data_IF_051297505614
#
_entry.id   IF_051297505614
#
_cell.length_a   1.000
_cell.length_b   1.000
_cell.length_c   1.000
_cell.angle_alpha   90.00
_cell.angle_beta   90.00
_cell.angle_gamma   90.00
#
_symmetry.space_group_name_H-M   'P 1'
#
loop_
_entity.id
_entity.type
_entity.pdbx_description
1 polymer ?
#
# COMPACT_ATOMS: atom_id res chain seq x y z
N UNK A 1 -7.24 -29.88 -7.88
CA UNK A 1 -7.31 -28.19 -8.31
C UNK A 1 -7.42 -28.68 -6.64
N UNK A 2 -6.08 -27.65 -5.58
CA UNK A 2 -6.71 -27.19 -4.70
C UNK A 2 -7.31 -26.27 -3.90
N UNK A 3 -7.61 -26.34 -3.13
CA UNK A 3 -8.90 -25.33 -2.41
C UNK A 3 -8.52 -23.90 -2.27
N UNK A 4 -7.12 -23.70 -1.67
CA UNK A 4 -6.43 -22.68 -2.07
C UNK A 4 -6.51 -21.84 -4.12
N UNK A 5 -6.81 -22.50 -4.70
CA UNK A 5 -6.69 -22.17 -6.00
C UNK A 5 -8.33 -22.09 -6.28
N UNK A 6 -9.12 -22.74 -5.82
CA UNK A 6 -10.80 -22.59 -6.21
C UNK A 6 -11.20 -21.33 -5.64
N UNK A 7 -10.58 -20.99 -4.51
CA UNK A 7 -10.75 -19.73 -3.63
C UNK A 7 -10.28 -18.43 -4.61
N UNK A 8 -8.83 -18.59 -4.77
CA UNK A 8 -8.52 -17.59 -5.85
C UNK A 8 -9.51 -17.16 -6.89
N UNK A 9 -10.24 -18.78 -7.71
CA UNK A 9 -10.85 -18.10 -8.89
C UNK A 9 -11.80 -17.57 -8.81
N UNK A 10 -12.39 -17.96 -7.38
CA UNK A 10 -13.48 -17.23 -7.25
C UNK A 10 -13.30 -15.68 -6.76
N UNK A 11 -12.40 -15.66 -5.88
CA UNK A 11 -12.28 -14.32 -5.84
C UNK A 11 -11.83 -13.50 -6.99
N UNK A 12 -11.42 -14.14 -8.12
CA UNK A 12 -10.53 -12.81 -9.37
C UNK A 12 -12.01 -13.07 -10.19
N UNK A 13 -12.92 -14.10 -10.11
CA UNK A 13 -13.73 -13.63 -10.93
C UNK A 13 -15.06 -12.56 -10.24
N UNK A 14 -14.85 -11.97 -9.03
CA UNK A 14 -15.80 -10.39 -8.50
C UNK A 14 -14.78 -9.36 -8.64
N UNK A 15 -15.60 -8.60 -9.73
CA UNK A 15 -15.16 -7.41 -10.10
C UNK A 15 -14.77 -5.98 -8.74
N UNK A 16 -14.09 -6.36 -8.19
CA UNK A 16 -14.33 -5.66 -7.05
C UNK A 16 -13.26 -4.16 -7.54
N UNK A 17 -13.17 -3.84 -8.00
CA UNK A 17 -12.78 -1.90 -8.30
C UNK A 17 -13.18 -1.50 -7.35
N UNK A 18 -11.90 -0.98 -6.59
CA UNK A 18 -11.43 0.24 -5.78
C UNK A 18 -12.55 1.57 -5.63
N UNK A 19 -13.80 1.54 -4.63
CA UNK A 19 -13.74 0.60 -3.31
C UNK A 19 -14.72 -0.20 -3.47
N UNK A 20 -15.30 -0.75 -4.45
CA UNK A 20 -16.12 -1.86 -4.41
C UNK A 20 -15.92 -3.30 -4.15
N UNK A 21 -15.93 -3.57 -2.83
CA UNK A 21 -15.88 -5.09 -2.63
C UNK A 21 -16.48 -6.39 -3.47
N UNK A 22 -17.45 -6.13 -4.21
CA UNK A 22 -18.11 -6.84 -4.99
C UNK A 22 -17.99 -8.20 -4.24
N UNK A 23 -18.42 -8.55 -2.44
CA UNK A 23 -18.90 -9.58 -2.60
C UNK A 23 -17.53 -10.38 -1.89
N UNK A 24 -16.76 -9.92 -1.78
CA UNK A 24 -15.28 -10.97 -1.82
C UNK A 24 -15.31 -11.09 -0.37
N UNK A 25 -15.50 -10.09 0.73
CA UNK A 25 -15.28 -9.87 2.00
C UNK A 25 -16.58 -10.86 2.80
N UNK A 26 -17.55 -10.87 2.42
CA UNK A 26 -18.82 -12.36 2.61
C UNK A 26 -18.57 -13.33 2.34
N UNK A 27 -17.49 -13.57 1.26
CA UNK A 27 -16.98 -15.16 0.93
C UNK A 27 -15.86 -15.63 2.03
N UNK A 28 -15.33 -14.95 2.07
CA UNK A 28 -14.08 -15.05 3.08
C UNK A 28 -14.54 -14.99 4.95
N UNK A 29 -15.91 -14.21 4.90
CA UNK A 29 -16.79 -14.33 6.80
C UNK A 29 -17.50 -15.81 6.31
N UNK A 30 -17.81 -16.25 5.23
CA UNK A 30 -18.31 -17.70 5.01
C UNK A 30 -17.30 -18.42 5.37
N UNK A 31 -16.27 -18.52 4.84
CA UNK A 31 -14.98 -19.50 5.06
C UNK A 31 -14.55 -19.67 6.87
N UNK A 32 -14.20 -18.12 7.05
CA UNK A 32 -13.77 -17.79 8.80
C UNK A 32 -14.62 -18.30 9.84
N UNK A 33 -15.99 -18.16 9.30
CA UNK A 33 -16.99 -18.54 10.19
C UNK A 33 -17.29 -19.75 10.29
N UNK A 34 -17.01 -20.93 9.56
CA UNK A 34 -17.27 -22.43 9.85
C UNK A 34 -16.21 -22.58 10.59
N UNK A 35 -15.16 -22.41 10.40
CA UNK A 35 -14.22 -22.45 11.34
C UNK A 35 -13.52 -21.38 12.76
N UNK A 36 -14.88 -20.92 13.22
CA UNK A 36 -15.16 -19.98 14.53
C UNK A 36 -14.45 -19.01 14.52
N UNK A 37 -14.24 -18.17 13.21
CA UNK A 37 -13.59 -16.58 13.82
C UNK A 37 -15.08 -15.64 13.76
N UNK A 38 -14.65 -14.90 14.82
CA UNK A 38 -16.05 -13.48 15.36
C UNK A 38 -15.95 -12.96 14.21
N UNK A 39 -16.48 -12.76 13.09
CA UNK A 39 -16.30 -11.63 11.96
C UNK A 39 -17.39 -10.49 12.08
N UNK A 40 -16.62 -9.46 11.75
CA UNK A 40 -17.45 -7.82 11.99
C UNK A 40 -17.01 -6.98 10.61
N UNK A 41 -18.28 -7.08 10.50
CA UNK A 41 -18.17 -6.13 9.06
C UNK A 41 -18.27 -4.32 9.95
N UNK A 42 -17.10 -3.74 9.06
CA UNK A 42 -17.31 -2.13 9.35
C UNK A 42 -17.31 -1.51 7.95
N UNK A 43 -18.05 -0.69 7.77
CA UNK A 43 -18.10 0.07 6.86
C UNK A 43 -17.94 1.33 7.32
N UNK A 44 -17.30 2.35 6.52
CA UNK A 44 -16.97 3.77 6.82
C UNK A 44 -16.84 4.63 4.88
N UNK A 45 -17.14 5.73 5.40
CA UNK A 45 -17.24 6.55 4.53
C UNK A 45 -18.70 7.40 4.03
N UNK A 46 -18.62 7.73 2.55
CA UNK A 46 -19.42 8.00 2.12
C UNK A 46 -21.03 7.56 2.18
N UNK A 47 -22.13 7.35 2.72
CA UNK A 47 -23.03 6.50 3.00
C UNK A 47 -23.60 6.04 1.36
N UNK A 48 -23.56 6.65 -0.05
CA UNK A 48 -23.85 6.09 -1.45
C UNK A 48 -22.35 5.29 -1.85
N UNK A 49 -21.42 5.44 -0.90
CA UNK A 49 -20.12 4.11 -1.53
C UNK A 49 -19.29 4.07 -0.67
N UNK A 50 -19.97 2.90 0.44
CA UNK A 50 -18.89 3.14 1.62
C UNK A 50 -18.04 2.22 0.83
N UNK A 51 -16.95 2.08 2.17
CA UNK A 51 -16.05 0.76 2.08
C UNK A 51 -16.38 0.08 3.12
N UNK A 52 -16.10 -0.85 2.39
CA UNK A 52 -16.06 -2.59 3.54
C UNK A 52 -14.77 -2.94 4.00
N UNK A 53 -14.78 -3.09 5.26
CA UNK A 53 -13.64 -3.67 6.15
C UNK A 53 -14.18 -5.05 6.79
N UNK A 54 -13.38 -5.61 6.76
CA UNK A 54 -13.68 -6.98 7.50
C UNK A 54 -12.30 -6.99 8.57
N UNK A 55 -12.92 -7.02 10.26
CA UNK A 55 -12.36 -7.69 11.02
C UNK A 55 -13.03 -8.89 11.27
N UNK A 56 -12.20 -10.07 11.47
CA UNK A 56 -12.69 -11.57 12.06
C UNK A 56 -11.68 -11.94 13.01
N UNK A 57 -11.72 -12.35 13.82
CA UNK A 57 -10.89 -12.73 15.30
C UNK A 57 -11.41 -14.45 15.48
N UNK A 58 -10.55 -15.20 15.95
CA UNK A 58 -10.58 -16.54 16.60
C UNK A 58 -9.17 -16.66 17.69
N UNK A 59 -9.76 -16.66 18.95
CA UNK A 59 -9.57 -16.41 19.80
C UNK A 59 -8.59 -17.77 20.39
N UNK A 60 -7.40 -17.72 20.75
CA UNK A 60 -6.75 -19.20 21.34
C UNK A 60 -6.80 -19.67 22.51
N UNK A 61 -6.62 -20.44 23.16
CA UNK A 61 -7.36 -20.85 24.44
C UNK A 61 -5.97 -19.97 25.33
N UNK A 62 -5.18 -19.37 25.37
CA UNK A 62 -3.96 -18.87 25.96
C UNK A 62 -4.50 -17.47 26.27
N UNK A 63 -5.49 -16.71 25.38
CA UNK A 63 -5.75 -15.33 25.01
C UNK A 63 -5.91 -14.23 26.16
N UNK A 64 -6.92 -15.03 27.76
CA UNK A 64 -7.05 -14.41 28.51
C UNK A 64 -5.91 -14.25 29.60
N UNK A 65 -4.67 -15.37 28.78
CA UNK A 65 -3.51 -15.14 29.41
C UNK A 65 -2.54 -14.44 28.79
N UNK A 66 -2.34 -13.64 28.14
CA UNK A 66 -1.91 -12.72 26.95
C UNK A 66 -1.07 -13.38 25.77
N UNK A 67 -1.54 -14.62 25.45
CA UNK A 67 -0.76 -15.48 24.27
C UNK A 67 -1.17 -14.32 23.42
N UNK A 68 -0.01 -14.59 22.04
CA UNK A 68 0.00 -12.74 21.30
C UNK A 68 -0.81 -13.53 19.98
N UNK A 69 -1.67 -11.95 19.36
CA UNK A 69 -2.54 -12.28 18.12
C UNK A 69 -1.02 -11.84 17.00
N UNK A 70 -1.80 -12.91 15.87
CA UNK A 70 -0.98 -12.59 15.14
C UNK A 70 -2.37 -12.52 13.74
N UNK A 71 -2.65 -11.20 12.69
CA UNK A 71 -3.02 -10.88 12.46
C UNK A 71 -2.75 -11.25 10.62
N UNK A 72 -3.58 -11.78 9.71
CA UNK A 72 -3.16 -11.54 8.39
C UNK A 72 -4.25 -10.32 7.64
N UNK A 73 -3.21 -9.43 7.35
CA UNK A 73 -4.15 -7.99 6.66
C UNK A 73 -3.77 -8.16 5.35
N UNK A 74 -4.63 -7.46 4.34
CA UNK A 74 -4.68 -7.48 3.23
C UNK A 74 -5.83 -7.05 2.65
N UNK A 75 -6.06 -6.35 1.34
CA UNK A 75 -7.55 -6.09 0.33
C UNK A 75 -7.85 -7.13 -0.67
N UNK A 76 -9.48 -6.48 -0.60
CA UNK A 76 -10.38 -7.18 -1.71
C UNK A 76 -10.10 -6.64 -3.10
N UNK A 77 -10.16 -4.79 -2.92
CA UNK A 77 -10.13 -3.74 -4.07
C UNK A 77 -8.91 -4.44 -4.92
N UNK A 78 -9.32 -3.82 -6.05
CA UNK A 78 -8.17 -3.86 -7.10
C UNK A 78 -8.40 -2.49 -8.32
N UNK A 79 -6.81 -2.46 -8.64
CA UNK A 79 -6.71 -1.05 -9.70
C UNK A 79 -8.40 -1.49 -10.77
N UNK A 80 -8.15 -0.37 -11.73
CA UNK A 80 -8.86 -0.60 -12.85
C UNK A 80 -8.62 -1.22 -13.77
N UNK A 81 -8.96 -1.96 -14.47
CA UNK A 81 -8.68 -2.92 -15.80
C UNK A 81 -7.65 -2.13 -16.46
N UNK A 82 -8.04 -0.95 -17.00
CA UNK A 82 -7.55 -0.23 -18.19
C UNK A 82 -8.52 -0.89 -19.26
N UNK A 83 -7.88 -0.59 -20.85
CA UNK A 83 -8.58 -0.71 -21.94
C UNK A 83 -8.77 -2.46 -22.17
N UNK A 84 -9.73 -3.08 -21.98
CA UNK A 84 -10.37 -4.55 -22.23
C UNK A 84 -9.86 -5.00 -23.38
N UNK A 85 -10.04 -4.45 -24.18
CA UNK A 85 -9.27 -5.11 -25.67
C UNK A 85 -7.82 -5.33 -25.82
N UNK A 86 -6.81 -4.88 -24.45
CA UNK A 86 -5.64 -5.41 -24.97
C UNK A 86 -5.46 -6.59 -23.63
N UNK A 87 -6.62 -7.08 -23.21
CA UNK A 87 -6.46 -8.05 -22.41
C UNK A 87 -6.65 -10.04 -23.01
N UNK A 88 -5.84 -10.51 -23.10
CA UNK A 88 -5.84 -11.93 -23.73
C UNK A 88 -6.61 -12.52 -23.42
N UNK A 89 -7.38 -12.45 -22.10
CA UNK A 89 -8.58 -12.95 -21.61
C UNK A 89 -9.27 -12.26 -20.88
N UNK A 90 -10.52 -12.12 -20.39
CA UNK A 90 -11.35 -11.19 -19.10
C UNK A 90 -10.57 -10.83 -18.02
N UNK A 91 -10.78 -9.97 -17.69
CA UNK A 91 -9.92 -9.73 -16.50
C UNK A 91 -10.29 -10.00 -15.46
N UNK A 92 -11.66 -10.27 -15.40
CA UNK A 92 -12.57 -10.91 -14.28
C UNK A 92 -12.78 -12.13 -14.54
N UNK A 93 -12.28 -13.27 -15.46
CA UNK A 93 -12.39 -14.54 -15.68
C UNK A 93 -11.17 -15.44 -15.35
N UNK A 94 -10.97 -15.60 -14.32
CA UNK A 94 -9.59 -16.66 -14.15
C UNK A 94 -9.35 -17.50 -15.27
N UNK A 95 -8.43 -17.32 -15.78
CA UNK A 95 -7.89 -17.82 -16.98
C UNK A 95 -6.36 -18.48 -16.64
N UNK A 96 -6.26 -20.33 -16.78
CA UNK A 96 -5.04 -20.53 -16.67
C UNK A 96 -4.65 -20.77 -18.01
N UNK A 97 -2.75 -20.26 -18.36
CA UNK A 97 -2.58 -20.40 -19.57
C UNK A 97 -1.12 -20.62 -19.31
N UNK A 98 -0.31 -21.68 -19.68
CA UNK A 98 0.97 -22.14 -19.65
C UNK A 98 1.82 -21.60 -18.15
N UNK A 99 1.05 -22.57 -17.09
CA UNK A 99 1.08 -22.77 -15.75
C UNK A 99 0.97 -21.69 -14.99
N UNK A 100 0.04 -20.44 -15.29
CA UNK A 100 0.08 -18.79 -14.82
C UNK A 100 -1.67 -19.03 -14.60
N UNK A 101 -2.07 -18.49 -13.74
CA UNK A 101 -3.27 -18.04 -13.54
C UNK A 101 -3.84 -16.71 -13.71
N UNK A 102 -4.46 -16.22 -15.05
CA UNK A 102 -4.46 -14.79 -15.27
C UNK A 102 -5.64 -14.37 -14.69
N UNK A 103 -5.80 -13.18 -14.47
CA UNK A 103 -7.08 -12.24 -14.20
C UNK A 103 -6.10 -11.02 -13.37
N UNK A 104 -7.18 -9.78 -13.12
CA UNK A 104 -6.97 -8.37 -12.23
C UNK A 104 -6.99 -9.27 -10.85
N UNK A 105 -6.10 -8.42 -10.05
CA UNK A 105 -5.99 -8.93 -8.72
C UNK A 105 -5.28 -10.34 -8.33
N UNK A 106 -4.67 -10.97 -9.25
CA UNK A 106 -4.35 -12.16 -9.25
C UNK A 106 -2.97 -12.20 -8.27
N UNK A 107 -2.00 -11.09 -9.18
CA UNK A 107 -0.78 -11.19 -7.62
C UNK A 107 -1.35 -9.91 -6.72
N UNK A 108 -2.25 -9.32 -6.56
CA UNK A 108 -1.96 -7.89 -5.88
C UNK A 108 -3.64 -7.60 -5.82
N UNK A 109 -4.60 -8.47 -4.62
CA UNK A 109 -3.44 -9.39 -3.86
C UNK A 109 -4.73 -10.78 -3.23
N UNK A 110 -5.38 -11.27 -4.08
CA UNK A 110 -6.21 -12.08 -4.16
C UNK A 110 -5.83 -13.54 -3.70
N UNK A 111 -4.25 -13.56 -4.51
CA UNK A 111 -3.85 -15.18 -4.26
C UNK A 111 -3.32 -15.06 -2.53
N UNK A 112 -2.83 -14.60 -2.42
CA UNK A 112 -2.69 -14.13 -0.65
C UNK A 112 -3.98 -14.16 0.48
N UNK A 113 -4.90 -13.82 -0.05
CA UNK A 113 -6.04 -13.94 1.06
C UNK A 113 -6.84 -15.02 0.95
N UNK A 114 -6.37 -15.96 -0.17
CA UNK A 114 -6.87 -17.21 -0.62
C UNK A 114 -6.08 -17.87 0.00
N UNK A 115 -4.86 -18.01 -0.16
CA UNK A 115 -3.56 -18.65 0.98
C UNK A 115 -3.85 -18.22 2.12
N UNK A 116 -3.97 -17.13 2.89
CA UNK A 116 -4.15 -16.72 4.19
C UNK A 116 -5.67 -17.61 4.84
N UNK A 117 -6.52 -17.52 4.29
CA UNK A 117 -7.86 -18.29 4.62
C UNK A 117 -7.65 -19.64 4.63
N UNK A 118 -6.98 -20.55 3.69
CA UNK A 118 -6.84 -21.58 3.82
C UNK A 118 -5.78 -22.20 4.35
N UNK A 119 -4.40 -21.75 4.73
CA UNK A 119 -4.14 -21.61 5.62
C UNK A 119 -4.40 -21.93 6.86
N UNK A 120 -5.01 -21.26 7.72
CA UNK A 120 -5.89 -20.79 8.57
C UNK A 120 -6.96 -22.05 9.26
N UNK A 121 -7.95 -22.08 7.93
CA UNK A 121 -8.44 -23.19 8.07
C UNK A 121 -7.80 -24.45 8.48
N UNK A 122 -6.82 -25.26 7.54
CA UNK A 122 -6.16 -26.15 7.85
C UNK A 122 -4.96 -26.48 8.99
N UNK A 123 -4.70 -25.23 9.60
CA UNK A 123 -4.11 -25.10 10.81
C UNK A 123 -5.09 -24.97 11.97
N UNK A 124 -6.29 -24.52 11.77
CA UNK A 124 -7.39 -24.73 12.89
C UNK A 124 -7.78 -26.84 13.09
N UNK A 125 -7.81 -26.96 11.84
CA UNK A 125 -7.94 -28.40 11.91
C UNK A 125 -7.23 -29.04 12.40
N UNK A 126 -5.75 -29.01 12.42
CA UNK A 126 -4.61 -29.49 12.83
C UNK A 126 -4.29 -29.48 14.20
N UNK A 127 -4.78 -28.12 14.93
CA UNK A 127 -4.48 -27.54 16.31
C UNK A 127 -5.84 -26.60 16.59
N UNK A 128 -6.91 -27.38 17.16
CA UNK A 128 -7.79 -26.84 17.21
C UNK A 128 -7.86 -25.85 18.87
N UNK A 129 -6.96 -25.93 19.53
CA UNK A 129 -6.69 -25.73 21.18
C UNK A 129 -5.45 -25.09 20.89
N UNK A 130 -5.12 -24.19 20.09
CA UNK A 130 -3.95 -23.35 19.51
C UNK A 130 -4.36 -22.01 20.75
N UNK A 131 -2.57 -21.68 21.39
CA UNK A 131 -2.60 -21.20 21.90
C UNK A 131 -3.36 -19.55 21.90
N UNK A 132 -2.57 -18.88 20.65
CA UNK A 132 -2.60 -17.46 20.59
C UNK A 132 -3.68 -17.57 19.30
N UNK A 133 -3.61 -16.17 19.15
CA UNK A 133 -5.23 -15.60 18.61
C UNK A 133 -4.64 -15.45 17.01
N UNK A 134 -5.24 -15.86 16.49
CA UNK A 134 -5.47 -15.54 14.69
C UNK A 134 -6.68 -14.62 14.31
N UNK A 135 -6.11 -13.52 13.61
CA UNK A 135 -7.46 -12.92 13.05
C UNK A 135 -6.60 -12.16 11.78
N UNK A 136 -7.90 -11.47 11.07
CA UNK A 136 -8.07 -11.18 9.79
C UNK A 136 -7.76 -9.81 9.64
N UNK A 137 -7.54 -8.78 9.19
CA UNK A 137 -7.75 -7.39 8.60
C UNK A 137 -7.69 -6.95 7.55
N UNK A 138 -9.24 -7.30 6.56
CA UNK A 138 -9.35 -7.04 5.22
C UNK A 138 -10.25 -5.24 4.78
N UNK A 139 -9.64 -4.43 3.98
CA UNK A 139 -9.75 -3.79 3.14
C UNK A 139 -10.56 -3.86 2.07
N UNK A 140 -11.77 -2.85 1.47
CA UNK A 140 -11.54 -2.79 -0.17
C UNK A 140 -11.29 -0.96 -0.62
N UNK A 141 -10.39 -0.14 0.32
CA UNK A 141 -9.49 0.79 -0.23
C UNK A 141 -8.26 0.90 0.02
N UNK A 142 -7.49 0.17 -0.03
CA UNK A 142 -6.12 -0.15 -0.59
C UNK A 142 -5.95 0.95 -1.82
N UNK A 143 -6.05 0.36 -2.88
CA UNK A 143 -5.77 0.87 -4.25
C UNK A 143 -6.64 2.33 -4.11
N UNK A 144 -7.20 2.42 -3.29
CA UNK A 144 -7.96 3.94 -3.66
C UNK A 144 -7.24 4.89 -2.75
N UNK A 145 -8.07 6.13 -2.15
CA UNK A 145 -7.77 7.02 -1.39
C UNK A 145 -7.20 6.64 -0.02
N UNK A 146 -7.28 5.35 0.26
CA UNK A 146 -7.32 4.68 1.52
C UNK A 146 -7.52 5.30 2.98
N UNK A 147 -8.66 5.96 2.91
CA UNK A 147 -9.10 6.86 3.76
C UNK A 147 -10.33 6.36 5.25
N UNK A 148 -10.62 5.38 4.13
CA UNK A 148 -12.52 4.70 4.70
C UNK A 148 -11.72 2.88 4.90
N UNK A 149 -10.48 2.76 4.71
CA UNK A 149 -9.93 1.65 4.53
C UNK A 149 -9.15 1.22 5.73
N UNK A 150 -8.47 0.40 5.78
CA UNK A 150 -7.60 0.11 7.09
C UNK A 150 -7.27 1.03 8.38
N UNK A 151 -6.84 2.53 8.15
CA UNK A 151 -7.13 3.39 9.43
C UNK A 151 -8.10 3.52 9.99
N UNK A 152 -8.85 3.58 9.33
CA UNK A 152 -10.41 3.08 10.26
C UNK A 152 -10.65 2.35 11.10
N UNK A 153 -10.01 0.77 10.39
CA UNK A 153 -10.37 -0.47 11.66
C UNK A 153 -8.92 -0.18 12.57
N UNK A 154 -7.58 0.25 12.18
CA UNK A 154 -6.93 0.29 13.15
C UNK A 154 -7.57 1.22 14.42
N UNK A 155 -8.05 2.72 14.13
CA UNK A 155 -8.73 3.51 14.77
C UNK A 155 -9.80 2.43 16.28
N UNK A 156 -10.55 1.81 15.23
CA UNK A 156 -11.35 1.26 15.38
C UNK A 156 -11.01 -0.03 16.88
N UNK A 157 -10.24 -0.67 16.53
CA UNK A 157 -8.78 -1.64 16.99
C UNK A 157 -8.70 -1.15 18.39
N UNK A 158 -8.09 0.17 18.26
CA UNK A 158 -7.07 0.60 19.58
C UNK A 158 -8.09 1.65 20.33
N UNK A 159 -9.16 1.93 20.00
CA UNK A 159 -10.11 2.16 20.89
C UNK A 159 -11.03 1.27 21.70
N UNK A 160 -10.96 -0.04 21.12
CA UNK A 160 -11.51 -1.16 21.98
C UNK A 160 -10.19 -1.64 22.86
N UNK A 161 -8.81 -1.22 22.66
CA UNK A 161 -7.84 -1.92 23.48
C UNK A 161 -7.31 -3.32 22.98
N UNK A 162 -7.73 -3.36 21.64
CA UNK A 162 -7.36 -5.10 20.76
C UNK A 162 -5.97 -5.00 21.13
N UNK A 163 -5.37 -6.32 21.32
CA UNK A 163 -3.81 -6.22 20.90
C UNK A 163 -3.35 -7.12 19.63
N UNK A 164 -2.86 -6.49 19.40
CA UNK A 164 -2.13 -6.69 17.76
C UNK A 164 -0.65 -7.35 18.10
N UNK A 165 -0.28 -8.58 17.91
CA UNK A 165 1.18 -8.32 18.55
C UNK A 165 2.40 -8.63 16.80
N UNK A 166 2.06 -9.57 16.28
CA UNK A 166 2.19 -9.59 15.00
C UNK A 166 1.23 -9.65 13.52
N UNK A 167 1.62 -9.04 12.40
CA UNK A 167 1.01 -8.68 11.00
C UNK A 167 1.90 -9.18 10.24
N UNK A 168 1.14 -9.74 9.46
CA UNK A 168 1.20 -10.77 7.87
C UNK A 168 0.55 -9.84 6.67
N UNK A 169 0.73 -9.09 6.08
CA UNK A 169 -0.05 -8.33 5.12
C UNK A 169 0.73 -9.03 3.70
N UNK A 170 -0.12 -9.57 2.68
CA UNK A 170 -0.19 -10.07 2.09
C UNK A 170 0.42 -9.98 0.43
N UNK A 171 0.61 -8.61 0.46
CA UNK A 171 1.52 -7.79 -0.83
C UNK A 171 2.24 -8.72 -1.56
N UNK A 172 2.45 -8.22 -2.92
CA UNK A 172 3.05 -8.92 -3.60
C UNK A 172 4.42 -8.28 -3.44
N UNK A 173 5.46 -9.06 -2.87
CA UNK A 173 6.47 -8.49 -2.66
C UNK A 173 7.78 -9.16 -3.02
N UNK A 174 7.48 -10.61 -3.65
CA UNK A 174 8.69 -11.32 -4.08
C UNK A 174 9.07 -10.46 -5.82
N UNK A 175 10.70 -11.02 -6.36
CA UNK A 175 10.92 -10.51 -7.14
C UNK A 175 11.07 -11.29 -8.33
N UNK A 176 11.45 -12.34 -7.88
CA UNK A 176 12.03 -12.94 -9.46
C UNK A 176 11.10 -14.50 -9.15
N UNK A 177 11.24 -15.51 -7.71
CA UNK A 177 11.03 -16.08 -7.19
C UNK A 177 9.96 -15.72 -5.80
N UNK A 178 8.83 -16.96 -5.75
CA UNK A 178 8.35 -16.75 -4.41
C UNK A 178 9.25 -17.14 -3.24
N UNK A 179 9.23 -15.52 -2.00
CA UNK A 179 9.92 -15.64 -0.92
C UNK A 179 11.18 -15.25 -1.03
N UNK A 180 12.01 -15.00 -1.97
CA UNK A 180 13.19 -14.53 -2.57
C UNK A 180 13.22 -12.81 -1.97
N UNK A 181 12.17 -12.23 -1.34
CA UNK A 181 12.04 -10.87 -0.85
C UNK A 181 10.82 -10.70 -0.13
N UNK A 182 10.91 -10.53 1.13
CA UNK A 182 10.13 -9.89 2.25
C UNK A 182 10.13 -8.83 2.79
N UNK A 183 9.36 -7.74 2.93
CA UNK A 183 9.04 -6.30 3.19
C UNK A 183 8.84 -6.42 5.07
N UNK A 184 10.10 -5.35 5.49
CA UNK A 184 9.99 -5.39 6.84
C UNK A 184 10.07 -4.19 7.49
N UNK A 185 9.82 -3.15 6.29
CA UNK A 185 9.30 -2.15 6.35
C UNK A 185 9.15 -1.31 4.95
N UNK A 186 8.99 -0.08 5.18
CA UNK A 186 8.34 0.82 4.20
C UNK A 186 8.65 2.21 4.39
N UNK A 187 9.32 2.62 3.61
CA UNK A 187 9.35 4.36 3.31
C UNK A 187 8.00 5.37 3.85
N UNK A 188 8.36 6.12 4.57
CA UNK A 188 7.38 7.49 4.35
C UNK A 188 7.12 7.55 3.10
N UNK A 189 5.81 8.03 2.75
CA UNK A 189 5.61 9.29 1.62
C UNK A 189 4.78 10.46 1.76
N UNK A 190 4.86 11.75 1.84
CA UNK A 190 4.38 12.75 1.63
C UNK A 190 4.72 13.75 0.69
N UNK A 191 3.58 14.19 -0.32
CA UNK A 191 2.99 14.62 -1.58
C UNK A 191 2.74 16.14 -1.17
N UNK A 192 3.34 17.31 -2.02
CA UNK A 192 2.77 18.23 -2.52
C UNK A 192 2.37 18.67 -3.28
N UNK A 193 1.82 19.55 -3.76
CA UNK A 193 1.23 20.65 -4.48
C UNK A 193 1.16 21.75 -4.12
N UNK A 194 2.29 22.60 -5.01
CA UNK A 194 2.95 23.50 -4.91
C UNK A 194 2.36 24.34 -5.70
N UNK A 195 2.04 25.66 -5.68
CA UNK A 195 1.53 26.85 -6.22
C UNK A 195 2.10 27.91 -6.07
N UNK A 196 3.08 28.08 -7.29
CA UNK A 196 3.97 29.80 -7.15
C UNK A 196 3.21 30.92 -7.92
N UNK A 197 2.32 32.02 -7.50
CA UNK A 197 2.00 33.04 -7.84
C UNK A 197 3.16 33.96 -8.46
N UNK A 198 2.70 34.13 -9.72
CA UNK A 198 3.40 35.62 -10.54
C UNK A 198 2.56 36.52 -10.87
N UNK A 199 2.25 37.39 -11.92
CA UNK A 199 1.18 38.23 -12.44
C UNK A 199 1.86 37.86 -14.03
N UNK A 200 0.03 38.03 -14.29
CA UNK A 200 -0.13 37.35 -16.14
C UNK A 200 -0.10 38.86 -16.49
N UNK A 201 0.65 38.61 -18.04
CA UNK A 201 0.73 39.32 -18.84
C UNK A 201 1.12 39.42 -20.21
N UNK A 202 1.33 40.37 -21.07
CA UNK A 202 1.87 40.05 -22.27
C UNK A 202 3.39 39.76 -22.51
N UNK A 203 4.01 38.93 -23.25
CA UNK A 203 5.61 38.53 -23.29
C UNK A 203 6.31 39.66 -23.85
N UNK A 204 5.90 40.70 -24.56
CA UNK A 204 6.52 41.48 -24.90
C UNK A 204 6.57 42.70 -24.09
N UNK A 205 6.00 42.90 -22.60
CA UNK A 205 6.27 43.93 -21.56
C UNK A 205 5.89 42.89 -20.41
N UNK A 206 7.47 42.58 -20.51
CA UNK A 206 7.76 41.47 -19.17
C UNK A 206 7.84 42.29 -17.64
N UNK A 207 8.27 43.60 -17.91
CA UNK A 207 8.60 44.58 -16.76
C UNK A 207 6.69 44.84 -16.00
N UNK A 208 5.53 44.65 -16.73
CA UNK A 208 4.13 44.43 -16.06
C UNK A 208 3.40 43.44 -15.82
N UNK A 209 5.01 42.31 -15.78
CA UNK A 209 4.53 40.76 -15.61
C UNK A 209 5.10 40.10 -14.50
N UNK A 210 4.96 39.09 -13.94
CA UNK A 210 6.02 38.39 -12.92
C UNK A 210 5.74 37.24 -13.48
N UNK A 211 6.77 36.45 -13.93
CA UNK A 211 6.74 35.23 -14.74
C UNK A 211 6.94 33.54 -13.65
N UNK A 212 6.25 33.11 -12.89
CA UNK A 212 6.09 32.21 -12.19
C UNK A 212 7.05 30.95 -12.44
N UNK A 213 7.19 30.70 -13.81
CA UNK A 213 8.30 29.82 -14.62
C UNK A 213 9.55 30.43 -13.97
N UNK A 214 10.02 31.81 -14.29
CA UNK A 214 11.50 32.18 -14.26
C UNK A 214 11.36 32.63 -12.67
N UNK A 215 10.56 32.29 -12.29
CA UNK A 215 10.97 32.94 -10.55
C UNK A 215 11.00 31.23 -10.01
N UNK A 216 10.56 30.55 -10.33
CA UNK A 216 10.37 28.93 -9.73
C UNK A 216 11.78 28.01 -10.05
N UNK A 217 12.24 28.36 -11.37
CA UNK A 217 13.56 27.80 -12.24
C UNK A 217 14.46 27.29 -11.21
N UNK A 218 15.05 28.71 -10.54
CA UNK A 218 16.13 28.52 -9.48
C UNK A 218 16.07 27.48 -8.35
N UNK A 219 14.98 27.82 -7.57
CA UNK A 219 14.38 27.04 -6.27
C UNK A 219 14.27 25.74 -6.79
N UNK A 220 13.46 25.42 -8.09
CA UNK A 220 13.26 23.68 -8.09
C UNK A 220 14.47 23.21 -8.68
N UNK A 221 15.80 23.92 -9.11
CA UNK A 221 16.69 23.41 -9.61
C UNK A 221 17.64 23.21 -8.31
N UNK A 222 17.78 24.04 -7.54
CA UNK A 222 18.27 23.73 -5.90
C UNK A 222 17.93 21.95 -5.34
N UNK A 223 16.23 22.68 -5.22
CA UNK A 223 15.32 21.29 -4.64
C UNK A 223 15.75 20.06 -4.80
N UNK A 224 16.25 19.91 -6.73
CA UNK A 224 16.39 18.54 -7.65
C UNK A 224 17.92 18.25 -6.65
N UNK A 225 18.69 19.56 -6.72
CA UNK A 225 20.00 19.22 -6.78
C UNK A 225 19.95 18.74 -4.73
N UNK A 226 19.23 18.82 -3.98
CA UNK A 226 19.15 19.34 -2.79
C UNK A 226 19.34 17.48 -2.33
N UNK A 227 20.11 17.16 -1.03
CA UNK A 227 20.41 15.80 -0.37
C UNK A 227 19.58 16.16 0.80
N UNK A 228 18.80 15.14 0.89
CA UNK A 228 17.71 14.91 1.95
C UNK A 228 18.12 14.39 3.69
N UNK A 229 18.61 13.33 3.00
CA UNK A 229 19.18 12.80 4.21
C UNK A 229 20.28 11.67 3.77
N UNK A 230 20.80 10.59 4.38
CA UNK A 230 21.70 9.96 4.14
C UNK A 230 21.00 8.56 4.12
N UNK A 231 20.08 8.12 4.31
CA UNK A 231 19.50 7.27 4.43
C UNK A 231 20.23 6.40 5.96
N UNK A 232 19.68 5.24 6.19
CA UNK A 232 20.81 3.98 7.29
C UNK A 232 20.70 2.62 6.42
N UNK A 233 21.36 2.12 7.05
CA UNK A 233 21.29 0.48 6.89
C UNK A 233 19.97 -0.17 6.41
N UNK A 234 18.91 0.27 6.83
CA UNK A 234 17.65 -0.01 6.05
C UNK A 234 16.88 0.61 4.95
N UNK A 235 17.30 1.92 5.04
CA UNK A 235 16.43 2.67 4.34
C UNK A 235 17.58 3.66 3.10
N UNK A 236 17.06 3.33 1.62
CA UNK A 236 17.86 4.34 0.64
C UNK A 236 17.98 6.28 1.29
N UNK A 237 18.47 6.46 1.35
CA UNK A 237 18.66 7.97 1.03
C UNK A 237 16.87 8.56 0.62
N UNK A 238 16.33 9.69 1.74
CA UNK A 238 15.34 10.10 0.91
C UNK A 238 15.44 11.06 -0.33
N UNK A 239 14.07 10.45 -1.14
CA UNK A 239 14.32 11.28 -2.47
C UNK A 239 12.86 12.19 -2.90
N UNK A 240 13.14 13.09 -3.63
CA UNK A 240 12.28 13.85 -3.91
C UNK A 240 12.25 14.10 -5.55
N UNK A 241 10.69 13.93 -5.90
CA UNK A 241 10.36 13.61 -7.22
C UNK A 241 9.38 14.67 -7.71
N UNK A 242 9.39 15.43 -8.60
CA UNK A 242 8.26 15.73 -9.63
C UNK A 242 7.31 15.19 -10.33
N UNK A 243 6.62 15.09 -10.35
CA UNK A 243 5.40 14.24 -11.09
C UNK A 243 4.90 15.50 -11.96
N UNK A 244 4.70 16.55 -12.32
CA UNK A 244 3.83 17.55 -12.54
C UNK A 244 4.35 18.50 -13.09
N UNK A 245 3.99 19.57 -13.64
CA UNK A 245 4.60 20.77 -13.81
C UNK A 245 3.04 21.61 -14.36
N UNK A 246 3.02 21.92 -14.34
CA UNK A 246 1.39 23.34 -15.27
C UNK A 246 1.89 24.28 -15.04
N UNK A 247 1.59 25.22 -16.37
CA UNK A 247 1.66 26.36 -16.78
C UNK A 247 1.35 26.81 -17.37
N UNK A 248 0.96 28.36 -17.58
CA UNK A 248 0.43 29.03 -18.95
C UNK A 248 -0.86 28.46 -19.26
N UNK A 249 -1.57 29.54 -20.68
CA UNK A 249 -2.74 29.28 -20.91
C UNK A 249 -2.93 28.72 -22.19
N UNK A 250 -1.98 28.43 -22.83
CA UNK A 250 -1.83 28.14 -24.01
C UNK A 250 -1.50 28.44 -25.34
N UNK A 251 -1.65 30.01 -25.17
CA UNK A 251 -0.86 31.48 -25.74
C UNK A 251 0.51 31.62 -26.09
N UNK A 252 1.18 31.25 -26.91
CA UNK A 252 2.86 31.75 -27.00
C UNK A 252 2.91 32.78 -26.62
N UNK A 253 2.16 34.21 -26.12
CA UNK A 253 2.57 35.82 -26.39
C UNK A 253 1.89 35.70 -24.70
N UNK A 254 1.62 34.94 -24.03
CA UNK A 254 1.05 35.33 -22.75
C UNK A 254 1.94 35.03 -21.57
N UNK A 255 2.57 35.73 -20.67
CA UNK A 255 2.99 35.14 -19.41
C UNK A 255 2.05 34.97 -18.59
N UNK A 256 2.27 33.53 -17.95
CA UNK A 256 1.17 32.88 -17.17
C UNK A 256 1.12 33.71 -15.52
N UNK A 257 0.05 33.34 -15.07
CA UNK A 257 0.03 34.19 -13.28
C UNK A 257 0.02 33.32 -12.40
N UNK A 258 0.24 31.88 -12.71
CA UNK A 258 0.51 30.46 -11.53
C UNK A 258 1.74 29.34 -12.22
N UNK A 259 2.50 28.99 -11.92
CA UNK A 259 2.59 27.72 -12.04
C UNK A 259 2.30 26.73 -10.55
N UNK A 260 2.11 25.50 -11.68
CA UNK A 260 1.51 24.64 -10.45
C UNK A 260 2.26 23.32 -10.29
N UNK A 261 3.09 22.64 -9.39
CA UNK A 261 3.89 21.50 -9.46
C UNK A 261 3.41 20.59 -8.30
N UNK A 262 3.66 19.10 -8.72
CA UNK A 262 2.83 17.95 -7.52
C UNK A 262 4.11 17.41 -7.61
N UNK A 263 4.14 17.29 -6.66
CA UNK A 263 5.94 15.80 -5.80
C UNK A 263 5.40 15.53 -5.25
N UNK A 264 6.66 14.68 -5.06
CA UNK A 264 6.18 13.51 -3.50
C UNK A 264 7.35 13.11 -3.06
N UNK A 265 7.63 13.52 -1.82
CA UNK A 265 8.54 12.76 -1.24
C UNK A 265 8.95 11.15 -0.49
N UNK A 266 9.63 10.13 -1.22
CA UNK A 266 9.39 9.22 -0.30
C UNK A 266 10.80 8.97 0.66
N UNK A 267 10.41 8.68 1.77
CA UNK A 267 11.14 9.27 3.31
C UNK A 267 11.89 8.10 3.82
N UNK A 268 13.19 7.90 4.46
CA UNK A 268 13.67 7.36 5.70
C UNK A 268 13.53 7.40 7.30
N UNK A 269 13.44 6.74 7.67
CA UNK A 269 13.31 6.78 9.31
C UNK A 269 14.23 8.08 9.76
N UNK A 270 15.44 8.97 9.37
CA UNK A 270 16.39 9.73 9.26
C UNK A 270 15.41 11.51 8.90
N UNK A 271 13.72 11.02 8.39
CA UNK A 271 13.83 12.52 8.39
C UNK A 271 12.01 11.90 8.56
N UNK A 272 11.50 13.23 9.47
CA UNK A 272 10.23 13.21 9.31
C UNK A 272 9.37 14.64 8.01
N UNK A 273 7.90 14.11 8.33
CA UNK A 273 7.53 14.72 7.36
C UNK A 273 7.65 16.74 7.57
N UNK A 274 7.34 16.85 8.53
CA UNK A 274 7.55 18.07 9.43
C UNK A 274 8.92 18.83 8.94
N UNK A 275 9.85 18.41 8.98
CA UNK A 275 11.35 18.97 8.66
C UNK A 275 11.46 18.60 7.04
N UNK A 276 10.91 17.87 6.34
CA UNK A 276 10.78 18.04 4.50
C UNK A 276 10.32 18.97 4.40
N UNK A 277 8.87 19.79 5.05
CA UNK A 277 8.28 20.59 4.90
C UNK A 277 8.80 22.05 5.14
N UNK A 278 8.86 21.94 6.40
CA UNK A 278 10.40 23.00 6.38
C UNK A 278 11.33 23.42 5.64
N UNK A 279 12.10 22.44 5.44
CA UNK A 279 13.40 22.85 4.75
C UNK A 279 13.09 22.73 3.18
N UNK A 280 11.90 22.31 2.31
CA UNK A 280 11.47 22.87 1.43
C UNK A 280 11.20 24.36 0.90
N UNK A 281 9.81 24.73 2.18
CA UNK A 281 9.54 25.86 2.34
C UNK A 281 10.65 27.06 2.06
N UNK A 282 11.65 26.97 3.01
CA UNK A 282 12.74 27.42 3.44
C UNK A 282 13.48 27.67 2.33
N UNK A 283 13.83 26.94 1.22
CA UNK A 283 14.52 27.12 -0.04
C UNK A 283 13.47 28.21 -0.79
N UNK A 284 11.93 27.51 -0.92
CA UNK A 284 11.18 28.27 -2.03
C UNK A 284 11.27 29.92 -0.85
N UNK A 285 11.57 30.06 -0.08
CA UNK A 285 10.90 31.58 0.83
C UNK A 285 12.61 32.29 0.30
N UNK A 286 13.60 31.17 0.89
CA UNK A 286 15.07 32.41 0.32
C UNK A 286 15.42 32.87 -1.54
N UNK A 287 14.63 32.12 -2.21
CA UNK A 287 14.33 32.50 -3.72
C UNK A 287 12.81 33.71 -3.95
N UNK A 288 12.19 34.44 -2.47
CA UNK A 288 11.34 35.18 -2.67
C UNK A 288 10.51 34.90 -3.44
N UNK A 289 9.62 33.58 -3.55
CA UNK A 289 8.94 32.78 -3.76
C UNK A 289 7.56 33.38 -3.19
N UNK A 290 6.36 33.88 -4.01
CA UNK A 290 4.84 34.42 -3.14
C UNK A 290 4.27 32.34 -3.64
N UNK A 291 3.89 31.59 -2.86
CA UNK A 291 3.71 30.50 -2.36
C UNK A 291 2.73 29.93 -1.55
N UNK A 292 1.72 28.94 -2.36
CA UNK A 292 0.92 27.80 -1.45
C UNK A 292 1.26 26.74 -1.78
N UNK A 293 1.44 25.47 -0.74
CA UNK A 293 1.72 23.86 -1.07
C UNK A 293 0.36 23.41 -0.07
N UNK A 294 -0.41 22.73 -0.94
CA UNK A 294 -1.26 21.70 -0.17
C UNK A 294 -0.41 20.52 0.20
N UNK A 295 -0.43 19.80 1.15
CA UNK A 295 0.46 18.94 1.74
C UNK A 295 -0.65 17.65 2.21
N UNK A 296 0.01 16.36 1.63
CA UNK A 296 -0.59 15.27 2.00
C UNK A 296 0.09 14.42 2.52
N UNK A 297 -0.22 13.97 3.38
CA UNK A 297 0.89 12.44 4.15
C UNK A 297 0.40 11.13 3.81
N UNK A 298 1.06 10.23 2.73
CA UNK A 298 0.43 9.54 2.70
C UNK A 298 0.91 8.42 3.63
N UNK A 299 1.96 7.99 4.36
CA UNK A 299 2.03 7.33 5.34
C UNK A 299 3.52 7.96 6.03
N UNK A 300 3.61 7.34 7.46
CA UNK A 300 5.02 7.49 8.26
C UNK A 300 6.26 6.28 7.70
N UNK A 301 7.15 5.94 7.46
CA UNK A 301 7.92 5.20 7.30
C UNK A 301 7.96 4.37 9.07
N UNK A 302 8.16 2.92 8.84
CA UNK A 302 8.38 2.04 9.71
C UNK A 302 9.24 0.92 8.97
N UNK A 303 9.51 0.37 10.63
CA UNK A 303 10.48 -1.02 10.54
C UNK A 303 10.31 -1.70 11.61
N UNK A 304 10.35 -3.11 11.21
CA UNK A 304 10.30 -4.20 11.92
C UNK A 304 11.06 -4.80 12.17
N UNK A 305 12.15 -4.67 13.40
CA UNK A 305 13.58 -4.98 13.66
C UNK A 305 13.23 -6.55 13.40
N UNK A 306 14.53 -7.31 13.03
CA UNK A 306 14.82 -8.82 13.36
C UNK A 306 14.35 -9.37 14.63
N UNK A 307 13.66 -10.20 14.36
CA UNK A 307 12.99 -10.38 15.88
C UNK A 307 12.03 -11.83 15.17
N UNK A 308 11.21 -12.35 16.42
CA UNK A 308 10.34 -13.73 16.14
C UNK A 308 9.90 -13.92 14.97
N UNK A 309 8.60 -12.81 14.20
CA UNK A 309 7.93 -13.00 13.26
C UNK A 309 8.80 -12.85 11.98
N UNK A 310 9.82 -12.06 11.68
CA UNK A 310 11.00 -11.99 11.21
C UNK A 310 11.73 -13.20 10.91
N UNK A 311 12.22 -13.79 11.92
CA UNK A 311 12.90 -15.22 11.88
C UNK A 311 12.14 -16.24 11.46
N UNK A 312 10.76 -16.40 11.90
CA UNK A 312 9.57 -17.24 11.82
C UNK A 312 9.60 -17.32 10.39
N UNK A 313 9.17 -16.30 9.54
CA UNK A 313 8.79 -16.30 8.29
C UNK A 313 10.51 -16.52 7.52
N UNK A 314 11.85 -15.86 7.70
CA UNK A 314 12.57 -16.57 6.81
C UNK A 314 12.43 -17.69 6.74
N UNK A 315 12.85 -18.61 8.12
CA UNK A 315 12.70 -19.90 8.66
C UNK A 315 11.48 -20.57 7.47
N UNK A 316 10.15 -20.36 7.65
CA UNK A 316 9.24 -20.82 6.98
C UNK A 316 9.52 -20.85 5.19
N UNK A 317 10.37 -20.06 4.85
CA UNK A 317 10.55 -19.42 3.12
C UNK A 317 11.61 -20.62 3.26
N UNK A 318 12.32 -20.56 4.09
CA UNK A 318 13.60 -21.38 3.84
C UNK A 318 13.28 -22.98 3.75
N UNK A 319 12.83 -23.43 4.28
CA UNK A 319 12.16 -24.31 4.87
C UNK A 319 10.87 -25.13 3.28
N UNK A 320 10.37 -24.25 3.25
CA UNK A 320 9.35 -24.41 1.71
C UNK A 320 9.93 -24.42 0.54
N UNK A 321 10.75 -23.20 0.25
CA UNK A 321 11.34 -23.14 -1.30
C UNK A 321 13.08 -23.23 -1.42
N UNK A 322 13.37 -23.47 -0.09
CA UNK A 322 15.21 -23.11 0.32
C UNK A 322 15.87 -22.38 -0.25
N UNK A 323 15.00 -20.88 -0.35
CA UNK A 323 15.53 -19.94 -0.51
C UNK A 323 15.56 -18.51 0.90
N UNK A 324 16.98 -18.33 0.75
CA UNK A 324 17.34 -17.42 1.94
C UNK A 324 16.47 -16.32 1.76
N UNK A 325 15.47 -15.49 2.18
CA UNK A 325 14.83 -14.40 1.67
C UNK A 325 15.58 -13.08 2.02
N UNK A 326 15.70 -11.97 1.15
CA UNK A 326 16.14 -10.98 1.69
C UNK A 326 15.00 -10.05 2.32
N UNK A 327 15.40 -9.47 3.34
CA UNK A 327 14.48 -8.47 4.05
C UNK A 327 15.18 -6.80 3.68
N UNK A 328 13.83 -6.27 3.18
CA UNK A 328 14.01 -5.32 2.26
C UNK A 328 12.86 -3.83 2.66
N UNK A 329 13.52 -3.07 2.74
CA UNK A 329 12.22 -1.32 2.67
C UNK A 329 11.52 -0.83 1.43
N UNK A 330 12.09 -1.23 0.08
CA UNK A 330 12.21 -0.33 -1.16
C UNK A 330 10.62 -0.80 -1.58
N UNK A 331 10.40 -0.46 -2.86
CA UNK A 331 8.84 -0.04 -3.12
C UNK A 331 7.94 0.75 -3.43
N UNK A 332 6.54 0.71 -3.33
CA UNK A 332 5.24 1.40 -3.30
C UNK A 332 5.17 1.29 -1.30
N UNK A 333 4.46 2.07 -1.10
CA UNK A 333 3.59 1.87 0.18
C UNK A 333 2.63 0.91 0.22
N UNK A 334 2.16 0.61 1.38
CA UNK A 334 0.60 -0.29 1.54
C UNK A 334 0.59 -0.50 2.67
N UNK A 335 -1.18 -1.01 3.19
CA UNK A 335 -1.79 -0.51 4.14
C UNK A 335 -0.99 -0.86 5.61
N UNK A 336 0.59 -1.19 5.35
CA UNK A 336 0.96 -1.96 7.02
C UNK A 336 1.69 -1.04 6.92
N UNK A 337 1.43 0.49 7.06
CA UNK A 337 2.26 1.56 7.63
C UNK A 337 0.96 2.33 8.39
N UNK A 338 -0.53 1.78 8.46
CA UNK A 338 -1.18 1.78 9.58
C UNK A 338 -1.39 0.87 10.73
N UNK A 339 -0.94 -0.25 10.36
CA UNK A 339 -0.90 -1.47 11.06
C UNK A 339 -0.04 -0.98 12.14
N UNK A 340 1.45 -0.76 11.31
CA UNK A 340 2.32 -0.38 12.13
C UNK A 340 2.44 0.43 13.51
N UNK A 341 1.09 1.26 13.41
CA UNK A 341 0.80 2.05 14.46
C UNK A 341 0.19 1.63 15.80
N UNK A 342 0.01 0.37 15.01
CA UNK A 342 -0.65 -0.51 16.45
C UNK A 342 -0.09 -2.20 17.00
N UNK A 343 0.74 -2.02 15.89
CA UNK A 343 1.26 -3.86 15.84
C UNK A 343 2.59 -3.36 15.86
N UNK A 344 3.60 -4.13 16.77
CA UNK A 344 4.84 -3.74 16.71
C UNK A 344 5.77 -4.34 15.90
N UNK A 345 5.29 -5.40 15.22
CA UNK A 345 5.76 -6.28 14.08
C UNK A 345 4.96 -6.47 12.83
N UNK A 346 5.13 -5.72 11.98
CA UNK A 346 4.48 -6.36 10.90
C UNK A 346 5.71 -6.10 9.43
N UNK A 347 5.23 -7.54 9.03
CA UNK A 347 6.02 -7.93 8.05
C UNK A 347 5.11 -8.15 6.46
N UNK A 348 5.81 -7.63 5.35
CA UNK A 348 4.59 -8.14 4.14
C UNK A 348 5.12 -9.08 3.35
N UNK A 349 4.31 -10.24 2.70
CA UNK A 349 4.86 -10.85 1.73
C UNK A 349 4.04 -12.01 1.51
N UNK A 350 4.38 -11.78 -0.38
CA UNK A 350 3.27 -12.57 -1.05
C UNK A 350 4.19 -13.15 -2.61
N UNK A 351 2.99 -13.39 -3.28
CA UNK A 351 3.47 -13.13 -4.72
C UNK A 351 4.38 -12.65 -5.62
N UNK A 352 5.16 -12.96 -6.85
CA UNK A 352 5.65 -12.24 -7.26
C UNK A 352 5.38 -11.04 -8.27
N UNK A 353 6.08 -9.95 -8.39
CA UNK A 353 5.18 -8.50 -8.41
C UNK A 353 5.39 -7.80 -9.57
N UNK A 354 5.92 -8.78 -10.40
CA UNK A 354 6.52 -7.94 -11.92
C UNK A 354 4.89 -8.04 -12.83
N UNK A 355 3.60 -8.06 -12.48
CA UNK A 355 2.57 -8.58 -13.47
C UNK A 355 1.44 -7.49 -12.57
N UNK A 356 1.74 -6.80 -11.75
CA UNK A 356 0.58 -6.16 -11.13
C UNK A 356 0.50 -4.73 -11.17
N UNK A 357 -0.69 -4.13 -11.42
CA UNK A 357 -1.27 -3.07 -11.88
C UNK A 357 -1.40 -3.02 -13.39
N UNK A 358 -1.01 -4.04 -14.22
CA UNK A 358 -0.75 -4.46 -15.90
C UNK A 358 -2.02 -5.18 -16.40
N UNK A 359 -1.94 -4.94 -17.75
CA UNK A 359 -2.50 -5.68 -18.33
C UNK A 359 -1.87 -7.20 -18.35
N UNK A 360 -2.63 -8.51 -18.43
CA UNK A 360 -2.63 -9.72 -18.03
C UNK A 360 -1.71 -9.84 -16.94
N UNK A 361 -2.36 -9.01 -16.03
CA UNK A 361 -1.93 -9.79 -14.58
C UNK A 361 -1.73 -11.30 -14.06
N UNK A 362 -0.88 -11.93 -13.90
CA UNK A 362 -0.65 -12.94 -13.41
C UNK A 362 -0.11 -13.33 -12.43
N UNK A 363 -0.12 -14.96 -11.31
CA UNK A 363 0.67 -15.25 -10.68
C UNK A 363 1.01 -17.01 -11.43
N UNK A 364 1.98 -17.70 -10.75
CA UNK A 364 2.14 -18.51 -11.44
C UNK A 364 1.59 -19.46 -10.62
N UNK A 365 0.86 -20.62 -10.65
CA UNK A 365 -0.06 -21.69 -10.23
C UNK A 365 0.98 -22.39 -9.07
N UNK A 366 2.06 -23.13 -9.65
CA UNK A 366 3.18 -23.63 -8.69
C UNK A 366 2.90 -23.10 -7.61
N UNK A 367 3.75 -21.61 -7.16
CA UNK A 367 3.52 -20.44 -5.94
C UNK A 367 2.41 -20.51 -5.29
#
# INVERSE_FOLDING_TARGET
MSDTLRLVETLISRPSVTPDDAGCQALMIERLSAVGFECTTLNFGPAQAPVTNLWAIRRGAGHAQGAPTLVFAGHTDVVPTGPLDQWSSPPFVPTHRDGMLFGRGAADMKTSLAAMVVASEEFIAAHPDHQGSIAFLITSDEEGPSVDGTVQVCEWLQARGERLDCCIVGEPTSVKSLGDMIKNGRRGSLSGKLRVKGVQGHIAYPHLARNPIHLAAPALAELVAMRWDEGNEHFPPTSWQMSNIHAGTGANNVIPGELVVDFNFRFSTESTPEQLQTRLEEVLSRHGLSFKIDWTLGGRPFLTRRGPLVDAMAAAIKDVTGIDTELSTTGGTSDGRFIAQICPQVVEFGPVNASIHKIDEHVAVAD
#
